data_IF_164703996240
#
_entry.id   IF_164703996240
#
_cell.length_a   1.000
_cell.length_b   1.000
_cell.length_c   1.000
_cell.angle_alpha   90.00
_cell.angle_beta   90.00
_cell.angle_gamma   90.00
#
_symmetry.space_group_name_H-M   'P 1'
#
loop_
_entity.id
_entity.type
_entity.pdbx_description
1 polymer ?
#
# COMPACT_ATOMS: atom_id res chain seq x y z
N UNK A 1 -15.86 -40.78 -28.26
CA UNK A 1 -14.57 -40.64 -27.70
C UNK A 1 -15.41 -39.12 -27.25
N UNK A 2 -15.54 -39.15 -25.78
CA UNK A 2 -16.17 -38.45 -24.93
C UNK A 2 -16.06 -36.77 -24.92
N UNK A 3 -16.29 -35.53 -25.38
CA UNK A 3 -15.75 -34.28 -24.36
C UNK A 3 -15.57 -34.38 -23.23
N UNK A 4 -14.68 -33.24 -22.86
CA UNK A 4 -14.49 -32.68 -21.51
C UNK A 4 -14.51 -31.60 -21.68
N UNK A 5 -15.76 -31.11 -21.22
CA UNK A 5 -15.57 -29.41 -20.88
C UNK A 5 -15.17 -29.33 -19.72
N UNK A 6 -13.85 -28.38 -19.68
CA UNK A 6 -13.55 -27.74 -18.29
C UNK A 6 -14.53 -26.97 -17.67
N UNK A 7 -14.59 -27.21 -16.69
CA UNK A 7 -15.37 -26.49 -16.01
C UNK A 7 -14.74 -25.56 -15.31
N UNK A 8 -15.21 -24.20 -15.54
CA UNK A 8 -14.34 -22.87 -15.28
C UNK A 8 -15.25 -22.83 -13.60
N UNK A 9 -14.10 -22.87 -12.30
CA UNK A 9 -14.24 -22.61 -11.39
C UNK A 9 -14.49 -20.83 -10.90
N UNK A 10 -15.96 -20.82 -10.70
CA UNK A 10 -16.45 -19.83 -10.84
C UNK A 10 -15.72 -19.17 -9.33
N UNK A 11 -14.82 -18.26 -9.66
CA UNK A 11 -14.27 -17.27 -8.92
C UNK A 11 -15.73 -16.93 -7.74
N UNK A 12 -15.84 -16.63 -6.10
CA UNK A 12 -16.53 -16.18 -5.50
C UNK A 12 -16.40 -14.97 -5.38
N UNK A 13 -16.91 -13.84 -5.99
CA UNK A 13 -16.52 -12.27 -5.53
C UNK A 13 -17.48 -12.12 -4.85
N UNK A 14 -17.36 -11.63 -3.49
CA UNK A 14 -17.85 -10.98 -2.08
C UNK A 14 -18.02 -9.37 -1.96
N UNK A 15 -18.81 -8.60 -1.70
CA UNK A 15 -19.11 -7.35 -1.98
C UNK A 15 -18.47 -7.16 -0.34
N UNK A 16 -17.76 -6.16 -0.11
CA UNK A 16 -16.86 -6.06 1.24
C UNK A 16 -17.08 -4.46 1.58
N UNK A 17 -17.54 -4.11 2.99
CA UNK A 17 -16.94 -2.31 3.11
C UNK A 17 -15.96 -2.52 3.65
N UNK A 18 -14.84 -1.58 2.95
CA UNK A 18 -13.31 -1.78 4.05
C UNK A 18 -12.99 -0.57 3.47
N UNK A 19 -11.81 -0.14 4.22
CA UNK A 19 -10.91 0.94 3.98
C UNK A 19 -9.82 0.60 3.00
N UNK A 20 -9.60 1.35 1.99
CA UNK A 20 -8.32 1.01 1.14
C UNK A 20 -7.60 2.06 1.48
N UNK A 21 -6.07 1.33 1.82
CA UNK A 21 -4.49 2.56 1.96
C UNK A 21 -4.14 1.99 0.70
N UNK A 22 -3.38 3.49 -0.12
CA UNK A 22 -2.43 3.34 -0.85
C UNK A 22 -1.06 4.20 0.00
N UNK A 23 -0.08 3.74 -0.45
CA UNK A 23 1.53 4.39 -0.45
C UNK A 23 2.21 4.34 -1.85
N UNK A 24 2.93 5.36 -1.48
CA UNK A 24 4.15 5.78 -2.61
C UNK A 24 5.38 6.16 -2.33
N UNK A 25 6.38 5.64 -2.56
CA UNK A 25 7.48 6.60 -2.40
C UNK A 25 8.07 8.06 -3.32
N UNK A 26 8.12 8.97 -2.49
CA UNK A 26 8.62 9.85 -2.77
C UNK A 26 9.51 10.15 -3.67
N UNK A 27 9.68 10.28 -4.74
CA UNK A 27 11.10 10.53 -5.79
C UNK A 27 12.05 9.58 -5.72
N UNK A 28 11.86 7.79 -5.53
CA UNK A 28 12.08 6.45 -5.49
C UNK A 28 13.59 6.32 -6.75
N UNK A 29 12.94 6.58 -8.16
CA UNK A 29 14.29 7.06 -9.31
C UNK A 29 14.94 7.60 -9.40
N UNK A 30 15.02 9.10 -8.81
CA UNK A 30 15.75 9.53 -8.55
C UNK A 30 16.83 9.77 -7.29
N UNK A 31 16.07 8.71 -6.02
CA UNK A 31 17.28 8.18 -4.92
C UNK A 31 18.12 7.05 -5.10
N UNK A 32 17.20 6.52 -6.39
CA UNK A 32 17.80 4.80 -6.60
C UNK A 32 18.98 5.61 -7.27
N UNK A 33 19.10 6.17 -8.60
CA UNK A 33 20.12 7.10 -9.22
C UNK A 33 21.24 7.78 -8.40
N UNK A 34 20.62 8.38 -7.28
CA UNK A 34 21.96 8.92 -6.33
C UNK A 34 22.71 7.51 -5.35
N UNK A 35 21.77 6.89 -4.79
CA UNK A 35 22.76 6.06 -3.96
C UNK A 35 23.30 4.49 -4.57
N UNK A 36 22.55 4.04 -6.17
CA UNK A 36 23.49 3.69 -6.57
C UNK A 36 22.63 1.95 -5.79
N UNK A 37 22.74 0.86 -7.25
CA UNK A 37 21.74 -0.25 -7.53
C UNK A 37 21.85 -1.36 -5.75
N UNK A 38 22.72 -0.92 -5.12
CA UNK A 38 22.90 -1.77 -3.85
C UNK A 38 22.12 -1.09 -2.96
N UNK A 39 22.73 0.27 -2.67
CA UNK A 39 22.25 1.21 -1.75
C UNK A 39 20.90 0.85 -1.94
N UNK A 40 20.36 1.25 -2.92
CA UNK A 40 18.71 1.42 -3.69
C UNK A 40 17.95 0.54 -3.22
N UNK A 41 18.56 -1.09 -2.98
CA UNK A 41 17.65 -2.09 -2.61
C UNK A 41 17.66 -2.01 -1.35
N UNK A 42 18.51 -2.00 -0.38
CA UNK A 42 18.90 -2.04 0.88
C UNK A 42 17.46 -0.96 2.00
N UNK A 43 17.54 0.37 1.30
CA UNK A 43 16.71 1.22 0.84
C UNK A 43 15.17 0.89 1.12
N UNK A 44 15.03 0.24 -0.17
CA UNK A 44 13.63 -0.22 -0.39
C UNK A 44 13.45 -1.59 0.58
N UNK A 45 14.30 -2.19 0.73
CA UNK A 45 13.74 -3.09 1.43
C UNK A 45 13.33 -2.80 3.11
N UNK A 46 14.49 -1.83 3.56
CA UNK A 46 14.07 -0.99 4.93
C UNK A 46 12.76 -0.29 4.98
N UNK A 47 12.81 0.09 3.69
CA UNK A 47 11.39 1.00 3.25
C UNK A 47 9.68 0.14 3.55
N UNK A 48 10.30 -1.23 3.07
CA UNK A 48 8.91 -1.72 3.06
C UNK A 48 8.54 -2.29 4.67
N UNK A 49 10.00 -3.09 5.17
CA UNK A 49 9.95 -3.54 6.33
C UNK A 49 9.27 -2.68 7.45
N UNK A 50 9.65 -0.80 7.40
CA UNK A 50 8.85 -0.11 8.22
C UNK A 50 7.13 0.29 7.57
N UNK A 51 6.84 0.30 6.59
CA UNK A 51 5.69 0.22 6.06
C UNK A 51 4.68 -1.06 6.84
N UNK A 52 5.25 -2.00 6.26
CA UNK A 52 4.54 -3.66 6.98
C UNK A 52 4.57 -3.75 8.80
N UNK A 53 5.64 -2.95 9.08
CA UNK A 53 5.36 -2.91 11.03
C UNK A 53 4.08 -2.20 11.45
N UNK A 54 3.73 -1.11 10.51
CA UNK A 54 2.61 -0.18 10.34
C UNK A 54 1.24 -0.81 10.27
N UNK A 55 1.74 -1.82 9.18
CA UNK A 55 0.26 -2.82 9.14
C UNK A 55 0.20 -3.53 9.79
N UNK A 56 0.84 -4.57 10.22
CA UNK A 56 0.45 -4.95 11.39
C UNK A 56 0.11 -4.98 12.61
N UNK A 57 0.74 -3.86 13.00
CA UNK A 57 0.54 -2.99 14.24
C UNK A 57 -1.08 -2.83 14.37
N UNK A 58 -1.70 -2.05 12.61
CA UNK A 58 -3.06 -2.08 12.94
C UNK A 58 -3.70 -2.99 12.53
N UNK A 59 -3.26 -4.31 12.48
CA UNK A 59 -4.19 -4.98 11.96
C UNK A 59 -4.94 -5.13 10.41
N UNK A 60 -3.88 -4.35 9.50
CA UNK A 60 -4.18 -4.49 8.52
C UNK A 60 -3.94 -5.51 7.39
N UNK A 61 -4.24 -5.95 6.13
CA UNK A 61 -3.82 -7.00 5.54
C UNK A 61 -2.87 -5.79 3.75
N UNK A 62 -1.80 -6.26 3.88
CA UNK A 62 -1.13 -6.32 2.55
C UNK A 62 -1.91 -6.82 1.44
N UNK A 63 -2.60 -6.65 0.78
CA UNK A 63 -3.16 -7.04 -0.71
C UNK A 63 -1.73 -7.52 -1.55
N UNK A 64 -1.36 -6.26 -2.10
CA UNK A 64 -0.10 -6.34 -3.05
C UNK A 64 1.03 -5.13 -3.17
N UNK A 65 1.90 -5.36 -3.57
CA UNK A 65 3.21 -4.39 -4.11
C UNK A 65 2.73 -3.75 -5.22
N UNK A 66 2.76 -2.35 -5.11
CA UNK A 66 2.64 -1.59 -6.57
C UNK A 66 3.84 -0.89 -6.61
N UNK A 67 4.84 -1.62 -6.16
CA UNK A 67 6.18 -0.75 -7.19
C UNK A 67 6.93 -0.25 -6.16
N UNK A 68 7.16 0.57 -5.41
CA UNK A 68 7.40 1.26 -4.60
C UNK A 68 6.52 1.73 -3.36
N UNK A 69 5.16 1.45 -3.52
CA UNK A 69 4.27 1.17 -2.58
C UNK A 69 3.82 -0.11 -1.92
N UNK A 70 2.73 0.32 -1.40
CA UNK A 70 1.53 -0.57 -0.98
C UNK A 70 0.40 -0.35 -1.32
N UNK A 71 -0.54 -1.59 -1.56
CA UNK A 71 -1.84 -1.51 -1.39
C UNK A 71 -2.45 -2.18 -0.19
N UNK A 72 -3.08 -1.42 1.01
CA UNK A 72 -3.44 -1.98 2.49
C UNK A 72 -5.03 -2.24 2.36
N UNK A 73 -5.39 -2.97 3.21
CA UNK A 73 -7.14 -2.99 3.32
C UNK A 73 -7.17 -3.21 4.98
N UNK A 74 -7.99 -2.44 5.46
CA UNK A 74 -8.40 -2.22 6.78
C UNK A 74 -10.08 -2.42 7.13
N UNK A 75 -10.74 -2.75 8.22
CA UNK A 75 -11.80 -3.17 8.09
C UNK A 75 -12.42 -1.79 8.86
N UNK A 76 -11.80 -0.89 9.28
CA UNK A 76 -12.14 0.26 9.52
C UNK A 76 -11.04 1.82 9.13
N UNK A 77 -12.37 2.56 9.07
CA UNK A 77 -11.27 4.11 8.59
C UNK A 77 -10.53 4.68 9.58
N UNK A 78 -10.42 4.20 10.93
CA UNK A 78 -9.95 4.56 12.17
C UNK A 78 -8.36 3.81 12.22
N UNK A 79 -8.65 2.30 12.20
CA UNK A 79 -7.81 1.75 11.63
C UNK A 79 -6.67 1.95 10.49
N UNK A 80 -7.27 1.96 9.29
CA UNK A 80 -6.22 3.03 8.71
C UNK A 80 -5.46 4.13 8.20
N UNK A 81 -6.49 4.89 9.56
CA UNK A 81 -5.64 6.52 9.58
C UNK A 81 -4.35 6.24 10.65
N UNK A 82 -4.23 5.54 11.62
CA UNK A 82 -3.60 4.45 12.48
C UNK A 82 -2.30 4.39 12.08
N UNK A 83 -2.82 3.26 10.82
CA UNK A 83 -1.57 2.79 9.81
C UNK A 83 -1.11 3.90 9.32
N UNK A 84 -1.76 4.69 8.56
CA UNK A 84 -0.84 5.91 8.02
C UNK A 84 -0.39 6.85 8.23
N UNK A 85 -0.69 6.65 9.90
CA UNK A 85 -0.16 7.92 10.41
C UNK A 85 1.70 7.04 11.13
N UNK A 86 0.94 5.62 11.59
CA UNK A 86 2.06 4.85 12.22
C UNK A 86 3.57 4.22 11.14
N UNK A 87 3.05 4.43 9.90
CA UNK A 87 3.90 4.78 8.66
C UNK A 87 4.93 6.22 8.79
N UNK A 88 4.08 7.24 8.51
CA UNK A 88 4.44 8.58 8.57
C UNK A 88 5.31 8.31 9.73
N UNK A 89 5.25 8.09 10.91
CA UNK A 89 5.95 8.22 12.40
C UNK A 89 7.20 6.96 12.23
N UNK A 90 7.25 6.35 11.41
CA UNK A 90 7.97 5.12 11.39
C UNK A 90 9.81 5.62 10.15
N UNK A 91 8.68 5.81 9.26
CA UNK A 91 9.48 7.25 8.15
C UNK A 91 10.41 7.91 8.87
N UNK A 92 9.83 9.65 9.59
CA UNK A 92 9.99 10.35 10.31
C UNK A 92 11.47 10.02 11.41
N UNK A 93 10.61 9.11 12.32
CA UNK A 93 12.02 8.24 13.20
C UNK A 93 13.43 7.92 12.37
N UNK A 94 13.06 7.69 11.33
CA UNK A 94 14.33 6.66 10.67
C UNK A 94 15.20 7.96 9.80
N UNK A 95 14.13 9.00 9.17
CA UNK A 95 14.86 10.15 8.68
C UNK A 95 15.82 11.13 9.42
N UNK A 96 15.10 11.03 10.91
CA UNK A 96 16.05 11.25 11.56
C UNK A 96 17.43 11.33 11.95
N UNK A 97 17.83 10.23 11.39
CA UNK A 97 18.79 9.50 12.00
C UNK A 97 19.73 8.78 10.35
N UNK A 98 18.97 9.09 9.10
CA UNK A 98 19.36 8.60 7.85
C UNK A 98 20.28 9.92 6.91
N UNK A 99 21.03 9.61 6.35
CA UNK A 99 21.11 10.63 5.40
C UNK A 99 20.37 10.75 4.35
N UNK A 100 19.61 9.60 3.59
CA UNK A 100 18.98 9.71 2.78
C UNK A 100 17.47 9.45 3.52
N UNK A 101 16.56 10.65 2.93
CA UNK A 101 15.46 10.28 3.68
C UNK A 101 14.64 9.87 2.49
N UNK A 102 13.94 8.99 3.15
CA UNK A 102 12.59 8.62 2.75
C UNK A 102 11.38 9.05 2.79
N UNK A 103 10.29 9.34 1.94
CA UNK A 103 8.86 10.26 2.81
C UNK A 103 7.96 9.51 1.72
N UNK A 104 6.39 8.74 2.21
CA UNK A 104 5.79 8.73 1.69
C UNK A 104 4.64 9.60 1.23
N UNK A 105 4.01 9.23 0.29
CA UNK A 105 2.41 9.94 0.29
C UNK A 105 1.57 8.80 0.57
N UNK A 106 0.05 9.56 0.97
CA UNK A 106 -0.51 8.12 1.61
C UNK A 106 -1.93 9.01 1.38
N UNK A 107 -2.59 7.84 0.77
CA UNK A 107 -3.91 7.97 0.26
C UNK A 107 -4.77 6.75 0.77
N UNK A 108 -6.52 7.37 1.48
CA UNK A 108 -7.11 6.77 1.97
C UNK A 108 -8.42 6.86 1.45
N UNK A 109 -9.63 5.85 1.11
CA UNK A 109 -10.71 5.82 0.46
C UNK A 109 -11.71 4.35 1.49
N UNK A 110 -12.72 4.94 1.75
CA UNK A 110 -13.63 3.52 2.52
C UNK A 110 -15.16 3.47 1.58
N UNK A 111 -15.37 2.42 1.10
CA UNK A 111 -16.50 2.08 0.99
C UNK A 111 -16.57 0.60 0.43
N UNK A 112 -17.51 0.37 -0.35
CA UNK A 112 -18.02 -1.30 -0.97
C UNK A 112 -17.06 -1.03 -1.63
N UNK A 113 -16.50 -2.90 -1.64
CA UNK A 113 -15.74 -3.02 -2.65
C UNK A 113 -15.57 -4.29 -2.91
N UNK A 114 -15.22 -5.09 -4.25
CA UNK A 114 -15.89 -6.63 -4.90
C UNK A 114 -14.23 -7.06 -4.46
N UNK A 115 -14.53 -8.03 -3.82
CA UNK A 115 -13.22 -9.27 -2.80
C UNK A 115 -13.14 -10.20 -4.04
N UNK A 116 -12.45 -10.64 -4.72
CA UNK A 116 -12.42 -11.77 -5.97
C UNK A 116 -10.17 -12.14 -5.46
N UNK A 117 -10.25 -13.01 -5.76
CA UNK A 117 -9.20 -14.00 -5.82
C UNK A 117 -8.31 -13.00 -4.93
N UNK A 118 -8.38 -12.92 -3.63
CA UNK A 118 -7.18 -12.02 -2.67
C UNK A 118 -7.16 -10.60 -3.19
N UNK A 119 -8.05 -10.20 -4.16
CA UNK A 119 -7.63 -8.40 -4.41
C UNK A 119 -9.07 -7.65 -4.42
N UNK A 120 -8.79 -6.65 -4.05
CA UNK A 120 -10.14 -5.37 -4.19
C UNK A 120 -10.09 -4.58 -5.02
N UNK A 121 -11.54 -4.49 -5.40
CA UNK A 121 -11.83 -3.62 -6.97
C UNK A 121 -12.92 -2.83 -6.31
N UNK A 122 -12.88 -1.43 -7.60
CA UNK A 122 -14.34 -1.15 -6.90
C UNK A 122 -13.65 0.54 -6.84
N UNK A 123 -14.89 1.64 -6.59
CA UNK A 123 -14.35 2.95 -5.91
C UNK A 123 -13.63 3.10 -4.95
N UNK A 124 -13.91 2.41 -3.79
CA UNK A 124 -12.87 3.08 -2.99
C UNK A 124 -11.18 2.51 -3.16
N UNK A 125 -10.83 1.77 -4.09
CA UNK A 125 -9.75 1.29 -4.21
C UNK A 125 -8.70 2.73 -5.85
N UNK A 126 -9.78 2.82 -6.61
CA UNK A 126 -9.64 3.76 -7.26
C UNK A 126 -9.74 5.34 -6.83
N UNK A 127 -10.47 5.30 -5.81
CA UNK A 127 -9.89 7.10 -5.30
C UNK A 127 -9.29 6.91 -3.98
N UNK A 128 -8.56 5.98 -3.28
CA UNK A 128 -7.58 5.83 -2.31
C UNK A 128 -6.12 6.01 -3.61
N UNK A 129 -6.11 5.24 -4.38
CA UNK A 129 -5.12 5.54 -5.28
C UNK A 129 -5.02 7.35 -5.47
N UNK A 130 -6.13 7.61 -6.28
CA UNK A 130 -5.61 9.07 -6.60
C UNK A 130 -5.24 9.97 -5.54
N UNK A 131 -6.22 9.93 -4.40
CA UNK A 131 -5.36 10.54 -3.59
C UNK A 131 -3.67 10.16 -3.20
N UNK A 132 -4.02 9.12 -3.00
CA UNK A 132 -2.13 8.91 -2.79
C UNK A 132 -1.55 9.72 -3.97
N UNK A 133 -1.65 9.84 -5.03
CA UNK A 133 -0.95 10.60 -6.66
C UNK A 133 -1.58 11.87 -6.27
N UNK A 134 -2.26 12.65 -5.50
CA UNK A 134 -2.58 13.66 -5.12
C UNK A 134 -1.88 14.34 -3.91
N UNK A 135 -1.40 13.34 -2.87
CA UNK A 135 -0.90 13.77 -1.82
C UNK A 135 0.32 14.27 -2.36
N UNK A 136 1.06 15.27 -1.16
CA UNK A 136 2.72 15.57 -1.03
C UNK A 136 3.75 14.04 -0.42
N UNK A 137 4.63 14.55 -0.53
CA UNK A 137 5.61 13.03 0.60
C UNK A 137 5.30 14.20 1.59
N UNK A 138 5.01 12.70 2.73
CA UNK A 138 4.52 13.08 4.50
C UNK A 138 3.04 13.85 4.41
N UNK A 139 2.08 13.70 3.29
CA UNK A 139 0.97 13.88 3.43
C UNK A 139 0.40 12.38 3.00
N UNK A 140 -1.55 12.77 3.95
CA UNK A 140 -2.33 11.38 4.09
C UNK A 140 -3.31 12.66 3.44
N UNK A 141 -3.89 11.55 2.65
CA UNK A 141 -5.06 12.35 1.96
C UNK A 141 -6.47 11.43 1.62
#
# INVERSE_FOLDING_TARGET
MSAGLARGGSSISSIETVTVLFTDLVGSTGLATRVGPAAAEELRQEHFRLLREAVEASGGHEVKNVGDGLMVVLQSSSSAVECAVGMQQRLDRRNRRADEQMMVRIGISAGEADHEDDDYFGPPVVEASRLCNAAAGGQIL
#
